data_IF_770232847057
#
_entry.id   IF_770232847057
#
_cell.length_a   1.000
_cell.length_b   1.000
_cell.length_c   1.000
_cell.angle_alpha   90.00
_cell.angle_beta   90.00
_cell.angle_gamma   90.00
#
_symmetry.space_group_name_H-M   'P 1'
#
loop_
_entity.id
_entity.type
_entity.pdbx_description
1 polymer ?
#
# COMPACT_ATOMS: atom_id res chain seq x y z
N UNK A 1 2.16 -2.62 0.69
CA UNK A 1 3.69 -2.30 0.77
C UNK A 1 3.27 -0.54 1.89
N UNK A 2 3.73 -0.51 3.00
CA UNK A 2 2.94 0.36 3.80
C UNK A 2 4.45 1.95 3.44
N UNK A 3 4.01 2.91 3.21
CA UNK A 3 4.89 3.97 2.52
C UNK A 3 5.32 4.75 3.74
N UNK A 4 6.31 4.87 3.82
CA UNK A 4 6.63 5.68 5.44
C UNK A 4 8.58 5.73 5.20
N UNK A 5 8.81 6.94 6.14
CA UNK A 5 10.13 7.71 5.85
C UNK A 5 10.89 5.82 6.46
N UNK A 6 12.18 5.75 5.58
CA UNK A 6 12.87 4.84 5.86
C UNK A 6 12.80 2.78 5.55
N UNK A 7 10.97 3.06 5.01
CA UNK A 7 10.48 1.70 4.31
C UNK A 7 11.92 0.71 3.14
N UNK A 8 12.21 1.91 2.74
CA UNK A 8 13.11 1.47 1.51
C UNK A 8 14.56 1.24 1.93
N UNK A 9 15.05 1.63 3.09
CA UNK A 9 15.76 1.19 4.20
C UNK A 9 16.25 -0.10 4.55
N UNK A 10 14.87 -0.63 4.95
CA UNK A 10 14.82 -1.72 5.61
C UNK A 10 15.23 -3.03 4.43
N UNK A 11 16.03 -3.66 4.62
CA UNK A 11 16.33 -5.09 4.04
C UNK A 11 15.07 -5.80 3.94
N UNK A 12 15.08 -6.01 4.96
CA UNK A 12 13.63 -6.73 5.70
C UNK A 12 12.43 -6.63 4.30
N UNK A 13 11.57 -5.00 4.41
CA UNK A 13 10.83 -5.19 3.57
C UNK A 13 11.51 -5.10 2.16
N UNK A 14 12.54 -4.83 1.78
CA UNK A 14 13.13 -4.78 0.51
C UNK A 14 12.95 -6.26 -0.35
N UNK A 15 13.42 -6.95 0.64
CA UNK A 15 13.14 -8.32 0.11
C UNK A 15 11.79 -9.06 -0.19
N UNK A 16 11.06 -8.34 0.83
CA UNK A 16 9.27 -8.68 0.69
C UNK A 16 8.74 -8.17 -0.70
N UNK A 17 9.52 -6.88 -0.70
CA UNK A 17 8.55 -6.25 -1.77
C UNK A 17 9.28 -6.96 -3.16
N UNK A 18 10.28 -6.62 -3.35
CA UNK A 18 11.14 -7.06 -4.39
C UNK A 18 10.21 -9.12 -4.87
N UNK A 19 10.02 -9.69 -3.88
CA UNK A 19 8.84 -10.96 -3.87
C UNK A 19 7.78 -10.93 -4.91
N UNK A 20 7.60 -9.98 -3.80
CA UNK A 20 5.63 -9.57 -4.29
C UNK A 20 5.70 -9.04 -5.71
N UNK A 21 6.90 -8.44 -6.35
CA UNK A 21 6.54 -7.74 -7.83
C UNK A 21 7.11 -9.44 -8.33
N UNK A 22 8.27 -10.02 -8.19
CA UNK A 22 8.29 -11.13 -9.04
C UNK A 22 7.28 -11.95 -9.28
N UNK A 23 6.38 -11.99 -8.20
CA UNK A 23 5.51 -13.21 -8.35
C UNK A 23 4.20 -12.14 -8.58
N UNK A 24 4.45 -11.26 -9.59
CA UNK A 24 3.12 -10.40 -9.92
C UNK A 24 2.19 -10.41 -8.46
N UNK A 25 2.40 -10.47 -7.89
CA UNK A 25 1.16 -10.32 -6.29
C UNK A 25 0.17 -8.81 -7.02
N UNK A 26 -1.30 -8.39 -6.77
CA UNK A 26 -2.03 -7.65 -6.52
C UNK A 26 -1.10 -7.04 -5.14
N UNK A 27 -0.67 -5.26 -5.39
CA UNK A 27 0.43 -4.86 -4.40
C UNK A 27 -0.85 -3.59 -3.91
N UNK A 28 -1.08 -3.08 -3.11
CA UNK A 28 -1.99 -1.89 -2.20
C UNK A 28 -0.63 -1.05 -2.19
N UNK A 29 -0.77 0.46 -1.86
CA UNK A 29 0.34 1.14 -1.46
C UNK A 29 -0.38 1.81 -0.03
N UNK A 30 0.11 2.13 0.94
CA UNK A 30 -0.52 2.22 2.27
C UNK A 30 0.49 3.47 2.84
N UNK A 31 -0.10 4.86 2.58
CA UNK A 31 0.79 5.84 2.90
C UNK A 31 0.58 6.51 4.15
N UNK A 32 1.61 6.51 5.12
CA UNK A 32 1.62 6.87 6.57
C UNK A 32 1.20 8.90 6.13
N UNK A 33 0.51 9.03 6.80
CA UNK A 33 0.30 10.67 6.90
C UNK A 33 0.81 11.21 7.75
N UNK A 34 0.89 10.84 8.88
CA UNK A 34 1.27 11.51 10.01
C UNK A 34 2.79 11.72 10.35
N UNK A 35 3.37 13.03 9.68
CA UNK A 35 5.11 13.09 10.25
C UNK A 35 5.28 12.58 11.22
N UNK A 36 5.21 12.97 12.22
CA UNK A 36 5.68 12.44 13.76
C UNK A 36 5.73 11.14 14.19
N UNK A 37 4.75 9.82 12.89
CA UNK A 37 4.76 8.63 13.01
C UNK A 37 5.55 7.87 11.58
N UNK A 38 6.48 8.82 10.82
CA UNK A 38 7.29 8.79 9.74
C UNK A 38 6.39 8.80 8.33
N UNK A 39 5.70 9.36 8.31
CA UNK A 39 4.90 10.11 7.12
C UNK A 39 5.83 10.93 6.58
N UNK A 40 5.39 11.46 5.12
CA UNK A 40 6.32 12.31 4.29
C UNK A 40 5.77 12.29 3.01
N UNK A 41 6.06 13.49 1.88
CA UNK A 41 5.35 13.55 1.11
C UNK A 41 4.94 12.20 -0.10
N UNK A 42 4.32 12.03 -0.65
CA UNK A 42 4.23 10.83 -1.64
C UNK A 42 5.56 11.33 -2.78
N UNK A 43 5.55 12.14 -2.99
CA UNK A 43 6.42 12.42 -3.66
C UNK A 43 8.38 11.96 -3.74
N UNK A 44 8.46 12.28 -2.10
CA UNK A 44 9.58 12.24 -1.51
C UNK A 44 9.85 10.48 -1.15
N UNK A 45 9.12 10.06 -1.05
CA UNK A 45 8.65 8.42 -0.96
C UNK A 45 8.98 7.57 -2.32
N UNK A 46 8.38 8.13 -3.14
CA UNK A 46 8.66 7.98 -4.48
C UNK A 46 10.39 7.97 -5.01
N UNK A 47 10.42 9.08 -4.59
CA UNK A 47 12.23 9.43 -5.07
C UNK A 47 13.05 8.42 -4.06
N UNK A 48 12.94 8.29 -3.20
CA UNK A 48 13.38 7.08 -2.06
C UNK A 48 13.42 6.09 -2.36
N UNK A 49 12.47 5.33 -3.03
CA UNK A 49 11.97 4.30 -4.13
C UNK A 49 13.13 3.77 -4.77
N UNK A 50 13.85 2.78 -4.64
CA UNK A 50 14.99 2.24 -5.64
C UNK A 50 14.14 1.81 -7.16
N UNK A 51 14.95 2.44 -8.00
CA UNK A 51 14.76 2.69 -9.48
C UNK A 51 14.05 1.04 -10.09
N UNK A 52 14.47 0.13 -9.66
CA UNK A 52 13.91 -1.10 -10.33
C UNK A 52 12.59 -1.74 -9.66
N UNK A 53 12.00 -1.04 -8.71
CA UNK A 53 10.66 -1.14 -7.64
C UNK A 53 9.59 -0.50 -8.27
N UNK A 54 10.27 1.22 -8.76
CA UNK A 54 9.44 2.28 -8.43
C UNK A 54 8.29 1.93 -9.63
N UNK A 55 8.71 2.01 -11.10
CA UNK A 55 7.72 1.39 -11.72
C UNK A 55 6.63 0.65 -11.42
N UNK A 56 7.03 -0.50 -10.74
CA UNK A 56 6.02 -1.70 -10.18
C UNK A 56 5.35 -0.88 -9.34
N UNK A 57 5.66 -0.01 -8.32
CA UNK A 57 5.19 0.01 -7.09
C UNK A 57 4.24 1.33 -7.32
N UNK A 58 4.40 2.29 -8.08
CA UNK A 58 4.02 3.73 -8.52
C UNK A 58 3.43 3.65 -9.88
N UNK A 59 2.75 2.24 -10.57
CA UNK A 59 2.12 2.61 -11.29
C UNK A 59 0.54 3.09 -11.76
N UNK A 60 0.47 3.32 -12.74
CA UNK A 60 -0.51 4.42 -12.58
C UNK A 60 -2.28 4.63 -11.91
N UNK A 61 -2.42 2.50 -11.87
CA UNK A 61 -3.33 1.88 -11.52
C UNK A 61 -3.65 1.55 -10.11
N UNK A 62 -2.30 1.79 -9.06
CA UNK A 62 -2.38 1.14 -8.13
C UNK A 62 -3.04 1.85 -7.24
N UNK A 63 -4.02 1.16 -6.07
CA UNK A 63 -4.76 2.09 -5.34
C UNK A 63 -3.72 2.32 -4.31
N UNK A 64 -4.16 3.59 -3.93
CA UNK A 64 -3.24 4.84 -2.82
C UNK A 64 -4.34 4.56 -1.40
N UNK A 65 -3.93 4.02 -0.46
CA UNK A 65 -4.91 4.15 1.08
C UNK A 65 -4.10 5.04 1.34
N UNK A 66 -4.56 5.94 2.08
CA UNK A 66 -4.17 6.72 3.26
C UNK A 66 -4.13 6.55 4.65
N UNK A 67 -2.96 6.44 5.75
CA UNK A 67 -2.45 5.55 7.02
C UNK A 67 -2.45 7.00 7.74
N UNK A 68 -4.16 7.34 8.50
CA UNK A 68 -4.26 8.62 9.63
C UNK A 68 -4.09 7.70 10.99
N UNK A 69 -3.46 8.35 12.17
CA UNK A 69 -3.42 7.62 13.58
C UNK A 69 -4.64 7.82 14.07
N UNK A 70 -5.43 8.59 13.60
CA UNK A 70 -6.84 8.20 14.31
C UNK A 70 -7.90 6.90 14.25
N UNK A 71 -8.41 6.67 15.28
CA UNK A 71 -9.26 5.91 14.92
C UNK A 71 -10.34 5.35 13.98
N UNK A 72 -11.16 6.27 14.10
CA UNK A 72 -12.08 6.63 12.76
C UNK A 72 -11.61 6.36 11.66
N UNK A 73 -10.43 6.96 11.03
CA UNK A 73 -9.83 6.77 9.64
C UNK A 73 -8.82 5.75 9.71
N UNK A 74 -8.30 5.06 10.55
CA UNK A 74 -7.90 3.68 10.47
C UNK A 74 -8.73 2.74 10.04
N UNK A 75 -9.69 3.00 10.73
CA UNK A 75 -11.24 2.10 10.65
C UNK A 75 -11.57 2.03 9.03
N UNK A 76 -11.94 3.15 8.66
CA UNK A 76 -11.80 3.68 6.85
C UNK A 76 -10.85 2.93 6.13
N UNK A 77 -10.05 3.16 6.40
CA UNK A 77 -8.18 2.68 5.93
C UNK A 77 -8.18 0.91 5.68
N UNK A 78 -8.42 0.34 6.66
CA UNK A 78 -8.57 -1.13 6.78
C UNK A 78 -9.80 -1.82 5.84
N UNK A 79 -10.92 -0.83 6.21
CA UNK A 79 -11.85 -1.42 4.71
C UNK A 79 -11.85 -1.75 3.86
N UNK A 80 -11.03 -0.22 3.06
CA UNK A 80 -10.96 -0.05 1.38
C UNK A 80 -9.57 -1.27 1.46
N UNK A 81 -8.52 -1.42 2.39
CA UNK A 81 -7.67 -2.26 1.89
C UNK A 81 -8.32 -3.96 2.28
N UNK A 82 -9.16 -4.30 2.84
CA UNK A 82 -9.75 -5.45 2.81
C UNK A 82 -10.76 -5.78 1.71
N UNK A 83 -11.68 -4.41 1.28
CA UNK A 83 -12.25 -4.48 0.19
C UNK A 83 -11.16 -4.75 -1.01
N UNK A 84 -9.90 -4.32 -1.39
CA UNK A 84 -8.81 -4.58 -1.82
C UNK A 84 -8.44 -6.16 -2.32
N UNK A 85 -8.26 -6.23 -1.20
CA UNK A 85 -7.35 -7.47 -0.72
C UNK A 85 -8.58 -8.84 -1.21
N UNK A 86 -9.78 -8.18 -0.72
CA UNK A 86 -10.45 -9.52 -1.31
C UNK A 86 -11.03 -9.75 -2.90
N UNK A 87 -11.29 -8.33 -3.67
CA UNK A 87 -11.26 -8.41 -5.05
C UNK A 87 -10.31 -8.91 -5.91
N UNK A 88 -9.05 -8.87 -5.07
CA UNK A 88 -7.93 -9.15 -5.40
C UNK A 88 -7.76 -11.17 -6.09
N UNK A 89 -8.28 -11.70 -4.44
CA UNK A 89 -8.47 -12.93 -4.21
C UNK A 89 -9.71 -13.84 -5.15
N UNK A 90 -9.55 -15.20 -5.51
CA UNK A 90 -9.92 -15.72 -6.93
C UNK A 90 -11.25 -15.89 -6.59
N UNK A 91 -11.82 -16.11 -5.20
CA UNK A 91 -12.87 -16.51 -4.69
C UNK A 91 -14.11 -15.02 -4.96
N UNK A 92 -13.68 -13.68 -4.94
CA UNK A 92 -14.04 -12.52 -5.19
C UNK A 92 -14.07 -11.67 -6.58
N UNK A 93 -13.14 -12.21 -7.42
CA UNK A 93 -13.27 -12.19 -8.75
C UNK A 93 -14.24 -11.46 -9.73
N UNK A 94 -14.53 -10.14 -10.20
CA UNK A 94 -15.26 -10.05 -11.12
C UNK A 94 -16.44 -9.12 -10.02
N UNK A 95 -16.19 -9.01 -8.54
CA UNK A 95 -17.16 -8.39 -7.73
C UNK A 95 -16.83 -6.62 -8.24
N UNK A 96 -17.69 -6.08 -8.42
CA UNK A 96 -17.32 -4.76 -8.41
C UNK A 96 -17.21 -3.46 -7.05
N UNK A 97 -17.75 -4.33 -6.62
CA UNK A 97 -17.69 -3.73 -5.28
C UNK A 97 -18.40 -4.75 -3.75
N UNK A 98 -17.69 -4.40 -2.41
CA UNK A 98 -18.32 -5.30 -1.58
C UNK A 98 -18.58 -4.38 -0.14
N UNK A 99 -19.37 -4.71 0.07
CA UNK A 99 -20.37 -4.23 1.38
C UNK A 99 -19.45 -4.80 2.19
N UNK A 100 -18.02 -3.75 2.96
CA UNK A 100 -17.35 -4.12 3.92
C UNK A 100 -18.51 -3.35 5.45
N UNK A 101 -18.93 -3.80 5.95
CA UNK A 101 -19.51 -3.58 7.20
C UNK A 101 -18.64 -2.80 8.69
N UNK A 102 -18.88 -1.89 8.75
CA UNK A 102 -18.03 -1.46 10.20
C UNK A 102 -18.94 -1.27 11.47
#
# INVERSE_FOLDING_TARGET
VFLSRGYFTSTSCMRECRSAVRKQKPLILVHEHDSGHGGAPLAKLREDCPDDLRPHLFAKERLLCSWFRKPDYQLMSMVIISEALLRASPKYAGIDSLKCYV
#
